data_IF_667314101522
#
_entry.id   IF_667314101522
#
_cell.length_a   1.000
_cell.length_b   1.000
_cell.length_c   1.000
_cell.angle_alpha   90.00
_cell.angle_beta   90.00
_cell.angle_gamma   90.00
#
_symmetry.space_group_name_H-M   'P 1'
#
loop_
_entity.id
_entity.type
_entity.pdbx_description
1 polymer ?
#
# COMPACT_ATOMS: atom_id res chain seq x y z
N UNK A 1 20.02 -44.01 -8.43
CA UNK A 1 18.55 -43.08 -8.32
C UNK A 1 18.74 -42.35 -7.66
N UNK A 2 19.81 -41.41 -7.12
CA UNK A 2 19.72 -40.47 -6.32
C UNK A 2 19.63 -39.16 -7.21
N UNK A 3 20.11 -38.94 -8.33
CA UNK A 3 19.91 -37.67 -9.44
C UNK A 3 18.59 -37.62 -10.08
N UNK A 4 17.80 -38.49 -9.99
CA UNK A 4 16.07 -38.37 -10.53
C UNK A 4 15.53 -37.97 -9.39
N UNK A 5 16.15 -38.08 -8.29
CA UNK A 5 14.85 -37.47 -6.87
C UNK A 5 15.68 -36.19 -6.83
N UNK A 6 16.74 -35.42 -6.79
CA UNK A 6 17.30 -34.01 -7.17
C UNK A 6 16.51 -33.11 -8.29
N UNK A 7 16.05 -33.47 -9.44
CA UNK A 7 15.59 -32.82 -10.14
C UNK A 7 14.04 -32.47 -10.08
N UNK A 8 13.17 -33.23 -9.23
CA UNK A 8 12.24 -33.37 -8.55
C UNK A 8 11.76 -31.92 -7.65
N UNK A 9 13.07 -31.61 -6.63
CA UNK A 9 12.60 -30.59 -5.90
C UNK A 9 13.01 -28.97 -6.08
N UNK A 10 13.43 -29.10 -7.47
CA UNK A 10 13.23 -27.72 -8.25
C UNK A 10 12.23 -26.96 -8.93
N UNK A 11 11.36 -27.41 -9.13
CA UNK A 11 10.36 -27.03 -10.03
C UNK A 11 9.06 -26.76 -9.44
N UNK A 12 8.86 -27.06 -8.01
CA UNK A 12 7.74 -26.38 -7.57
C UNK A 12 7.82 -24.55 -6.61
N UNK A 13 6.87 -23.93 -7.76
CA UNK A 13 6.60 -22.87 -7.33
C UNK A 13 5.90 -22.69 -6.17
N UNK A 14 6.92 -21.63 -5.13
CA UNK A 14 5.80 -21.85 -4.23
C UNK A 14 4.53 -20.64 -4.33
N UNK A 15 3.69 -21.72 -4.83
CA UNK A 15 1.88 -20.85 -4.76
C UNK A 15 1.60 -21.09 -3.80
N UNK A 16 1.82 -20.04 -2.60
CA UNK A 16 0.99 -19.94 -1.47
C UNK A 16 -0.21 -19.12 -1.71
N UNK A 17 -1.33 -20.62 -1.72
CA UNK A 17 -2.47 -19.91 -2.21
C UNK A 17 -3.09 -18.68 -2.05
N UNK A 18 -2.94 -17.92 -0.98
CA UNK A 18 -3.34 -16.83 -0.02
C UNK A 18 -2.58 -15.86 -0.47
N UNK A 19 -1.22 -15.80 -1.26
CA UNK A 19 -0.59 -14.85 -2.16
C UNK A 19 -1.58 -14.77 -3.37
N UNK A 20 -2.11 -15.68 -3.86
CA UNK A 20 -3.27 -15.65 -4.89
C UNK A 20 -4.47 -14.72 -4.76
N UNK A 21 -5.17 -15.39 -3.49
CA UNK A 21 -6.49 -14.45 -3.28
C UNK A 21 -6.05 -13.08 -2.49
N UNK A 22 -4.63 -12.56 -2.14
CA UNK A 22 -4.10 -11.14 -1.66
C UNK A 22 -3.90 -10.20 -3.55
N UNK A 23 -3.28 -10.78 -3.68
CA UNK A 23 -3.29 -10.30 -5.51
C UNK A 23 -4.51 -10.43 -6.10
N UNK A 24 -4.99 -11.38 -6.01
CA UNK A 24 -7.11 -10.57 -6.92
C UNK A 24 -7.56 -10.22 -6.14
N UNK A 25 -7.53 -10.08 -4.45
CA UNK A 25 -8.30 -8.81 -4.09
C UNK A 25 -7.50 -7.32 -4.60
N UNK A 26 -6.53 -7.42 -4.38
CA UNK A 26 -5.82 -6.38 -4.61
C UNK A 26 -5.94 -5.88 -6.01
N UNK A 27 -5.95 -6.52 -7.02
CA UNK A 27 -6.31 -6.36 -8.62
C UNK A 27 -7.99 -5.74 -8.31
N UNK A 28 -8.92 -6.32 -7.85
CA UNK A 28 -9.98 -6.12 -7.91
C UNK A 28 -10.45 -4.53 -7.36
N UNK A 29 -9.90 -4.15 -6.31
CA UNK A 29 -9.70 -2.96 -5.36
C UNK A 29 -8.68 -2.09 -6.74
N UNK A 30 -7.48 -2.37 -6.87
CA UNK A 30 -7.10 -0.91 -7.22
C UNK A 30 -7.44 -0.25 -8.38
N UNK A 31 -7.53 1.15 -8.55
CA UNK A 31 -8.02 1.55 -9.38
C UNK A 31 -7.06 1.76 -11.02
N UNK A 32 -7.90 2.35 -11.73
CA UNK A 32 -7.51 1.92 -13.52
C UNK A 32 -6.12 3.06 -13.31
N UNK A 33 -5.30 2.70 -14.80
CA UNK A 33 -4.02 4.21 -14.30
C UNK A 33 -4.84 5.39 -14.57
N UNK A 34 -5.69 5.43 -15.53
CA UNK A 34 -6.81 6.93 -15.64
C UNK A 34 -7.34 7.18 -13.77
N UNK A 35 -7.62 6.60 -13.53
CA UNK A 35 -7.80 6.75 -11.92
C UNK A 35 -6.85 6.86 -10.79
N UNK A 36 -5.54 7.03 -10.87
CA UNK A 36 -4.93 7.96 -10.45
C UNK A 36 -4.15 8.80 -10.58
N UNK A 37 -4.39 9.61 -9.23
CA UNK A 37 -3.72 10.92 -9.39
C UNK A 37 -2.75 10.85 -8.36
N UNK A 38 -1.32 11.61 -9.32
CA UNK A 38 -0.94 12.26 -8.01
C UNK A 38 -0.89 12.95 -7.71
N UNK A 39 -0.44 13.16 -6.08
CA UNK A 39 -0.32 14.75 -4.95
C UNK A 39 0.61 15.01 -4.70
N UNK A 40 1.20 15.91 -4.57
CA UNK A 40 2.26 15.77 -3.78
C UNK A 40 1.73 16.23 -1.98
N UNK A 41 2.78 15.62 -1.27
CA UNK A 41 2.18 15.52 0.46
C UNK A 41 2.35 16.48 0.77
N UNK A 42 1.42 17.28 1.01
CA UNK A 42 1.53 18.60 1.97
C UNK A 42 0.62 18.78 3.16
N UNK A 43 1.79 19.23 4.47
CA UNK A 43 1.39 19.42 5.31
C UNK A 43 0.04 20.77 5.99
N UNK A 44 -0.66 20.16 6.40
CA UNK A 44 -1.53 21.57 6.96
C UNK A 44 -1.44 21.83 8.36
N UNK A 45 -1.77 23.00 9.18
CA UNK A 45 -1.33 23.20 10.23
C UNK A 45 -2.35 22.89 11.45
N UNK A 46 -3.60 22.71 10.62
CA UNK A 46 -5.30 21.77 11.33
C UNK A 46 -5.90 21.74 10.10
N UNK A 47 -6.84 20.51 10.83
CA UNK A 47 -7.59 19.80 9.74
C UNK A 47 -8.81 20.23 8.96
N UNK A 48 -9.11 21.70 9.72
CA UNK A 48 -9.84 22.24 9.01
C UNK A 48 -9.31 23.14 7.61
N UNK A 49 -8.12 23.70 7.97
CA UNK A 49 -7.49 24.32 6.91
C UNK A 49 -7.17 22.71 5.46
N UNK A 50 -6.70 21.42 6.07
CA UNK A 50 -6.69 20.79 5.25
C UNK A 50 -7.95 20.22 4.64
N UNK A 51 -8.94 20.23 5.27
CA UNK A 51 -10.48 20.08 4.49
C UNK A 51 -11.04 21.45 3.79
N UNK A 52 -10.51 22.56 4.21
CA UNK A 52 -10.40 23.33 3.15
C UNK A 52 -9.31 23.70 1.67
N UNK A 53 -8.75 23.27 1.90
CA UNK A 53 -7.71 23.19 0.20
C UNK A 53 -8.62 21.88 -0.02
N UNK A 54 -8.35 20.97 0.43
CA UNK A 54 -8.66 19.41 -0.36
C UNK A 54 -10.36 20.37 -1.43
N UNK A 55 -11.31 20.97 -0.85
CA UNK A 55 -12.55 21.16 -1.07
C UNK A 55 -12.11 21.63 -2.66
N UNK A 56 -11.23 22.90 -2.16
CA UNK A 56 -10.45 23.91 -3.12
C UNK A 56 -9.81 23.20 -4.47
N UNK A 57 -9.31 22.32 -4.47
CA UNK A 57 -8.21 21.35 -5.38
C UNK A 57 -8.86 20.29 -5.83
N UNK A 58 -10.11 20.03 -5.17
CA UNK A 58 -10.44 18.78 -5.30
C UNK A 58 -9.87 17.11 -5.02
N UNK A 59 -8.94 17.66 -3.66
CA UNK A 59 -8.34 16.54 -3.58
C UNK A 59 -8.59 15.22 -2.04
N UNK A 60 -8.39 14.29 -2.33
CA UNK A 60 -8.38 13.24 -0.92
C UNK A 60 -7.76 14.00 0.81
N UNK A 61 -8.71 13.85 1.28
CA UNK A 61 -7.89 14.10 2.52
C UNK A 61 -7.50 12.71 3.09
N UNK A 62 -6.40 12.32 3.23
CA UNK A 62 -5.55 11.71 4.33
C UNK A 62 -5.04 12.06 5.73
N UNK A 63 -6.05 11.73 6.43
CA UNK A 63 -5.96 11.82 8.11
C UNK A 63 -4.85 11.03 9.25
N UNK A 64 -3.76 11.29 9.33
CA UNK A 64 -3.02 10.11 10.34
C UNK A 64 -3.29 11.04 11.39
N UNK A 65 -3.37 9.91 12.21
CA UNK A 65 -3.91 10.56 13.88
C UNK A 65 -2.92 9.89 14.61
N UNK A 66 -1.69 10.38 15.35
CA UNK A 66 -0.49 10.15 16.07
C UNK A 66 -1.12 10.07 17.75
N UNK A 67 -1.37 9.10 17.88
CA UNK A 67 -1.35 8.61 19.64
C UNK A 67 0.14 8.32 19.87
N UNK A 68 0.62 9.59 20.52
CA UNK A 68 2.00 9.56 21.20
C UNK A 68 2.53 8.48 21.73
N UNK A 69 1.96 7.34 21.99
CA UNK A 69 2.30 5.89 22.56
C UNK A 69 3.42 5.42 21.64
N UNK A 70 3.67 5.95 20.36
CA UNK A 70 4.39 4.83 19.38
C UNK A 70 4.61 6.11 18.22
N UNK A 71 6.00 6.64 17.91
CA UNK A 71 6.69 6.58 16.80
C UNK A 71 6.46 8.05 16.50
N UNK A 72 7.12 8.67 16.16
CA UNK A 72 7.71 10.15 15.37
C UNK A 72 7.50 9.24 13.60
N UNK A 73 6.58 10.06 13.15
CA UNK A 73 6.11 9.83 11.69
C UNK A 73 7.44 10.35 10.51
N UNK A 74 8.89 10.98 11.15
CA UNK A 74 9.91 11.10 10.56
C UNK A 74 10.43 9.88 10.57
N UNK A 75 10.55 8.50 11.18
CA UNK A 75 11.28 7.52 11.20
C UNK A 75 10.18 6.17 10.90
N UNK A 76 10.08 5.87 9.41
CA UNK A 76 9.54 4.71 8.52
C UNK A 76 10.81 3.88 8.49
N UNK A 77 10.86 2.73 9.27
CA UNK A 77 11.97 1.40 8.25
C UNK A 77 11.32 1.00 7.53
N UNK A 78 12.23 1.33 6.21
CA UNK A 78 11.57 0.38 4.83
C UNK A 78 11.95 -1.18 5.01
#
# INVERSE_FOLDING_TARGET
MLILLLAVVGIAPAQVPEVGAVLDRYKAFRPGKDDLAMYQIDWASSLQEAQGRALREKRPVFLVIIHAQYGDLSSGHC
#
